data_IF_982375486628
#
_entry.id   IF_982375486628
#
_cell.length_a   1.000
_cell.length_b   1.000
_cell.length_c   1.000
_cell.angle_alpha   90.00
_cell.angle_beta   90.00
_cell.angle_gamma   90.00
#
_symmetry.space_group_name_H-M   'P 1'
#
loop_
_entity.id
_entity.type
_entity.pdbx_description
1 polymer ?
#
# COMPACT_ATOMS: atom_id res chain seq x y z
N UNK A 1 -9.31 20.22 -9.52
CA UNK A 1 -9.53 18.83 -9.34
C UNK A 1 -11.30 18.19 -9.84
N UNK A 2 -11.24 17.35 -11.17
CA UNK A 2 -12.34 17.22 -11.23
C UNK A 2 -13.78 16.58 -10.46
N UNK A 3 -14.72 16.96 -10.28
CA UNK A 3 -15.61 16.89 -9.20
C UNK A 3 -16.31 15.09 -9.33
N UNK A 4 -15.66 14.42 -8.52
CA UNK A 4 -16.00 12.36 -9.07
C UNK A 4 -17.27 12.50 -7.44
N UNK A 5 -18.42 11.66 -8.07
CA UNK A 5 -19.50 11.37 -7.29
C UNK A 5 -19.12 9.73 -7.40
N UNK A 6 -19.30 9.10 -6.33
CA UNK A 6 -19.58 7.66 -6.27
C UNK A 6 -20.72 6.98 -5.78
N UNK A 7 -21.93 6.50 -6.65
CA UNK A 7 -22.94 6.43 -6.12
C UNK A 7 -23.58 5.12 -5.92
N UNK A 8 -23.82 4.87 -4.30
CA UNK A 8 -23.59 3.51 -3.96
C UNK A 8 -25.04 3.09 -3.79
N UNK A 9 -25.64 3.92 -3.46
CA UNK A 9 -27.33 3.50 -3.45
C UNK A 9 -28.35 4.75 -3.70
N UNK A 10 -29.51 4.28 -4.13
CA UNK A 10 -30.68 5.29 -4.36
C UNK A 10 -30.27 6.89 -4.02
N UNK A 11 -30.14 7.07 -2.50
CA UNK A 11 -29.77 8.65 -1.72
C UNK A 11 -28.66 9.21 -2.31
N UNK A 12 -27.40 8.32 -2.92
CA UNK A 12 -26.43 9.46 -3.19
C UNK A 12 -27.11 9.87 -4.90
N UNK A 13 -28.10 9.34 -5.39
CA UNK A 13 -28.04 10.33 -6.65
C UNK A 13 -28.83 11.70 -6.58
N UNK A 14 -29.24 11.91 -5.44
CA UNK A 14 -29.77 13.35 -5.06
C UNK A 14 -28.88 14.46 -5.38
N UNK A 15 -27.35 13.78 -4.64
CA UNK A 15 -26.73 15.01 -4.51
C UNK A 15 -26.15 14.98 -6.08
N UNK A 16 -25.99 13.88 -6.91
CA UNK A 16 -25.52 14.18 -8.34
C UNK A 16 -26.55 14.94 -9.13
N UNK A 17 -27.98 14.83 -9.04
CA UNK A 17 -28.95 15.58 -9.45
C UNK A 17 -28.63 17.19 -8.97
N UNK A 18 -28.65 17.32 -7.77
CA UNK A 18 -28.42 18.50 -7.57
C UNK A 18 -26.55 19.35 -8.21
N UNK A 19 -25.96 18.66 -8.11
CA UNK A 19 -25.12 19.12 -8.92
C UNK A 19 -25.08 19.51 -10.35
N UNK A 20 -25.64 18.45 -11.18
CA UNK A 20 -25.98 18.14 -12.31
C UNK A 20 -26.84 19.38 -12.80
N UNK A 21 -27.72 19.96 -12.20
CA UNK A 21 -28.58 21.30 -11.83
C UNK A 21 -27.89 22.34 -11.88
N UNK A 22 -27.18 22.58 -11.09
CA UNK A 22 -26.57 24.00 -10.32
C UNK A 22 -24.85 24.07 -11.55
N UNK A 23 -24.67 23.12 -12.00
CA UNK A 23 -23.06 23.24 -13.18
C UNK A 23 -23.75 23.30 -14.53
N UNK A 24 -25.16 22.57 -14.99
CA UNK A 24 -25.44 22.32 -16.17
C UNK A 24 -26.12 24.01 -16.78
N UNK A 25 -26.82 24.51 -15.77
CA UNK A 25 -27.22 25.92 -16.08
C UNK A 25 -25.84 26.62 -16.43
N UNK A 26 -25.01 26.96 -15.66
CA UNK A 26 -23.60 27.66 -15.74
C UNK A 26 -22.93 27.21 -16.67
N UNK A 27 -23.00 26.32 -16.96
CA UNK A 27 -22.13 25.61 -18.37
C UNK A 27 -22.71 26.23 -19.59
N UNK A 28 -23.83 25.69 -19.29
CA UNK A 28 -24.63 26.58 -20.78
C UNK A 28 -24.30 28.27 -20.78
N UNK A 29 -24.58 29.18 -19.79
CA UNK A 29 -24.07 29.97 -19.97
C UNK A 29 -22.90 30.21 -20.57
N UNK A 30 -22.03 29.84 -20.39
CA UNK A 30 -20.54 30.00 -21.01
C UNK A 30 -20.15 29.35 -22.11
N UNK A 31 -21.62 29.30 -22.63
CA UNK A 31 -21.24 28.65 -23.93
C UNK A 31 -20.72 27.18 -23.66
N UNK A 32 -20.12 26.63 -23.08
CA UNK A 32 -19.76 25.35 -22.94
C UNK A 32 -20.55 24.13 -22.68
N UNK A 33 -20.31 22.85 -23.11
CA UNK A 33 -21.23 22.08 -23.08
C UNK A 33 -20.75 21.11 -21.80
N UNK A 34 -21.55 20.72 -20.46
CA UNK A 34 -21.29 19.77 -19.55
C UNK A 34 -21.13 18.24 -19.66
N UNK A 35 -19.95 17.80 -20.02
CA UNK A 35 -19.67 16.27 -20.10
C UNK A 35 -19.94 15.85 -19.17
N UNK A 36 -21.07 14.64 -18.52
CA UNK A 36 -20.86 13.73 -17.73
C UNK A 36 -20.17 12.34 -18.32
N UNK A 37 -19.25 11.68 -17.66
CA UNK A 37 -19.04 10.36 -17.76
C UNK A 37 -19.59 9.35 -16.38
N UNK A 38 -20.55 8.53 -17.07
CA UNK A 38 -21.29 7.70 -16.01
C UNK A 38 -20.63 6.16 -16.43
N UNK A 39 -19.65 5.47 -15.60
CA UNK A 39 -18.69 4.09 -16.43
C UNK A 39 -19.48 3.44 -14.75
N UNK A 40 -19.45 2.00 -15.02
CA UNK A 40 -19.38 1.08 -13.90
C UNK A 40 -17.85 1.00 -13.45
N UNK A 41 -18.04 1.58 -11.83
CA UNK A 41 -16.13 1.31 -11.71
C UNK A 41 -15.40 0.16 -11.56
N UNK A 42 -14.40 0.29 -12.44
CA UNK A 42 -13.45 -0.84 -12.78
C UNK A 42 -12.63 -0.79 -11.49
N UNK A 43 -13.32 -1.49 -10.64
CA UNK A 43 -11.84 -1.77 -9.63
C UNK A 43 -11.31 -2.39 -9.85
N UNK A 44 -9.85 -1.99 -10.33
CA UNK A 44 -8.72 -3.05 -10.33
C UNK A 44 -7.78 -3.07 -9.13
N UNK A 45 -8.91 -3.91 -8.33
CA UNK A 45 -8.01 -4.34 -6.75
C UNK A 45 -6.85 -3.61 -6.33
N UNK A 46 -5.87 -4.31 -7.31
CA UNK A 46 -4.26 -4.27 -7.37
C UNK A 46 -3.98 -2.84 -7.31
N UNK A 47 -4.36 -2.19 -8.02
CA UNK A 47 -3.90 -0.88 -8.74
C UNK A 47 -4.56 0.05 -7.69
N UNK A 48 -5.67 -0.25 -7.19
CA UNK A 48 -6.02 1.04 -5.92
C UNK A 48 -5.11 0.99 -4.49
N UNK A 49 -4.82 -1.25 -4.37
CA UNK A 49 -3.71 -1.19 -2.94
C UNK A 49 -2.99 -0.77 -3.83
N UNK A 50 -2.15 -0.33 -4.36
CA UNK A 50 -0.37 -0.17 -4.72
C UNK A 50 -0.73 1.58 -4.77
N UNK A 51 -1.61 2.12 -4.91
CA UNK A 51 -1.98 3.97 -4.96
C UNK A 51 -2.10 4.05 -3.29
N UNK A 52 -2.76 3.18 -2.41
CA UNK A 52 -3.19 3.76 -1.33
C UNK A 52 -1.71 3.27 -0.56
N UNK A 53 -0.72 1.98 -0.57
CA UNK A 53 0.37 1.73 -0.20
C UNK A 53 1.56 3.18 -0.35
N UNK A 54 1.29 3.45 -1.87
CA UNK A 54 2.51 4.72 -2.16
C UNK A 54 1.83 6.20 -1.72
N UNK A 55 0.76 6.36 -1.27
CA UNK A 55 0.18 7.51 -0.42
C UNK A 55 0.57 7.55 0.68
N UNK A 56 0.50 6.21 1.45
CA UNK A 56 0.68 6.11 2.90
C UNK A 56 2.65 6.42 3.32
N UNK A 57 3.63 5.36 2.19
CA UNK A 57 4.60 5.65 2.42
C UNK A 57 5.17 7.22 2.40
N UNK A 58 4.50 7.87 1.10
CA UNK A 58 4.58 9.10 1.06
C UNK A 58 4.69 9.83 2.14
N UNK A 59 3.66 9.76 2.77
CA UNK A 59 3.08 10.40 4.42
C UNK A 59 4.04 10.04 5.19
N UNK A 60 4.38 8.96 5.32
CA UNK A 60 5.54 8.69 6.98
C UNK A 60 7.18 9.11 5.79
N UNK A 61 7.13 9.18 5.01
CA UNK A 61 8.75 9.58 4.55
C UNK A 61 8.64 10.83 4.48
N UNK A 62 7.74 11.85 4.65
CA UNK A 62 7.89 13.46 4.60
C UNK A 62 8.20 13.50 6.27
N UNK A 63 7.68 12.66 7.39
CA UNK A 63 7.72 12.36 8.80
C UNK A 63 8.89 12.15 9.50
N UNK A 64 9.74 10.63 8.47
CA UNK A 64 10.72 10.78 8.59
C UNK A 64 12.13 11.22 8.12
N UNK A 65 11.94 11.81 7.25
CA UNK A 65 12.89 12.31 6.32
C UNK A 65 13.71 11.28 5.29
N UNK A 66 13.35 10.10 5.88
CA UNK A 66 13.73 8.70 4.77
C UNK A 66 12.64 8.79 2.79
N UNK A 67 13.58 7.92 2.25
CA UNK A 67 12.78 8.22 1.11
C UNK A 67 11.57 7.30 0.90
N UNK A 68 10.67 7.40 0.41
CA UNK A 68 9.10 6.23 0.39
C UNK A 68 9.83 4.87 0.17
N UNK A 69 10.76 4.65 -0.52
CA UNK A 69 11.07 3.25 -1.44
C UNK A 69 11.82 2.72 -0.02
N UNK A 70 12.70 3.18 0.73
CA UNK A 70 13.54 2.78 2.19
C UNK A 70 12.34 2.28 3.00
N UNK A 71 11.55 3.45 3.16
CA UNK A 71 10.12 3.08 4.06
C UNK A 71 9.33 1.97 4.02
N UNK A 72 9.00 1.48 2.44
CA UNK A 72 8.14 0.71 1.48
C UNK A 72 8.97 -0.69 2.01
N UNK A 73 10.19 -0.86 1.57
CA UNK A 73 11.21 -2.12 1.69
C UNK A 73 11.03 -2.12 3.67
N UNK A 74 11.39 -1.20 4.35
CA UNK A 74 11.14 -2.04 5.83
C UNK A 74 10.15 -2.08 6.24
N UNK A 75 8.73 -1.64 6.18
CA UNK A 75 7.31 -1.90 6.34
C UNK A 75 7.31 -3.39 5.88
N UNK A 76 7.92 -3.70 4.75
CA UNK A 76 7.56 -5.00 3.82
C UNK A 76 8.07 -6.10 4.63
N UNK A 77 9.28 -5.83 4.89
CA UNK A 77 10.36 -7.06 5.42
C UNK A 77 9.72 -6.69 6.95
N UNK A 78 9.10 -5.84 8.12
CA UNK A 78 9.08 -5.65 9.70
C UNK A 78 7.27 -6.52 9.37
N UNK A 79 6.64 -6.48 8.17
CA UNK A 79 4.67 -6.85 8.76
C UNK A 79 4.91 -7.55 7.51
N UNK A 80 5.29 -7.60 6.22
CA UNK A 80 4.51 -8.22 5.52
C UNK A 80 5.03 -9.85 4.80
N UNK A 81 6.32 -9.51 4.93
CA UNK A 81 7.01 -10.73 5.23
C UNK A 81 6.27 -11.54 6.42
N UNK A 82 6.19 -11.26 7.27
CA UNK A 82 5.16 -11.98 8.57
C UNK A 82 4.00 -12.97 7.98
N UNK A 83 3.10 -12.14 7.66
CA UNK A 83 2.04 -12.76 6.73
C UNK A 83 2.29 -13.52 6.02
N UNK A 84 3.23 -13.43 5.32
CA UNK A 84 3.51 -14.74 4.23
C UNK A 84 3.68 -15.53 4.50
N UNK A 85 4.87 -15.90 5.49
CA UNK A 85 4.67 -16.52 6.28
C UNK A 85 4.01 -18.02 6.69
N UNK A 86 3.20 -17.27 7.52
CA UNK A 86 1.89 -17.84 8.15
C UNK A 86 1.35 -18.78 7.19
N UNK A 87 1.13 -18.53 5.80
CA UNK A 87 0.30 -19.02 4.73
C UNK A 87 0.91 -19.40 3.52
N UNK A 88 2.30 -19.49 3.30
CA UNK A 88 2.62 -20.20 2.10
C UNK A 88 4.36 -20.57 2.33
N UNK A 89 4.32 -22.14 2.29
CA UNK A 89 4.77 -22.87 2.70
C UNK A 89 6.17 -22.41 1.38
N UNK A 90 6.16 -22.14 0.16
CA UNK A 90 7.59 -21.75 -0.24
C UNK A 90 7.87 -20.81 0.25
N UNK A 91 7.37 -19.41 0.79
CA UNK A 91 7.70 -18.27 0.76
C UNK A 91 8.54 -18.86 2.42
N UNK A 92 7.98 -20.03 3.45
CA UNK A 92 8.63 -20.20 4.51
C UNK A 92 9.91 -20.38 4.06
N UNK A 93 10.28 -21.74 3.46
CA UNK A 93 11.58 -22.52 3.25
C UNK A 93 12.52 -21.34 2.77
N UNK A 94 11.74 -20.03 1.83
CA UNK A 94 13.08 -19.16 1.53
C UNK A 94 13.68 -18.28 2.76
N UNK A 95 12.47 -17.62 3.38
CA UNK A 95 12.21 -17.28 4.99
C UNK A 95 13.43 -18.01 5.78
N UNK A 96 13.28 -19.37 5.86
CA UNK A 96 14.16 -20.15 7.13
C UNK A 96 15.01 -20.30 6.16
N UNK A 97 15.72 -20.56 5.40
CA UNK A 97 17.43 -20.46 4.38
C UNK A 97 17.69 -18.81 4.59
N UNK A 98 16.99 -17.81 4.98
CA UNK A 98 17.53 -16.14 4.72
C UNK A 98 17.71 -16.19 6.24
N UNK A 99 17.21 -16.65 7.15
CA UNK A 99 17.30 -17.15 8.94
C UNK A 99 18.74 -18.12 9.28
N UNK A 100 18.65 -19.12 8.36
CA UNK A 100 20.04 -19.76 8.67
C UNK A 100 21.25 -19.11 8.51
N UNK A 101 21.22 -18.67 7.42
CA UNK A 101 21.90 -17.85 6.55
C UNK A 101 22.91 -16.29 7.58
N UNK A 102 21.54 -15.65 7.98
CA UNK A 102 21.81 -14.88 9.49
C UNK A 102 22.51 -15.99 10.33
N UNK A 103 22.06 -16.66 11.01
CA UNK A 103 22.91 -17.50 12.20
C UNK A 103 24.18 -18.19 12.03
N UNK A 104 24.36 -18.50 10.79
CA UNK A 104 25.85 -19.38 10.28
C UNK A 104 26.99 -17.12 10.22
N UNK A 105 25.78 -15.87 10.12
CA UNK A 105 27.07 -15.16 10.06
C UNK A 105 27.49 -14.45 11.22
N UNK A 106 26.43 -15.01 12.55
CA UNK A 106 26.73 -14.89 13.35
C UNK A 106 27.69 -16.12 14.19
N UNK A 107 28.05 -16.92 13.53
CA UNK A 107 29.30 -17.69 14.08
C UNK A 107 30.60 -17.66 13.45
N UNK A 108 30.47 -16.42 12.56
CA UNK A 108 32.02 -16.29 11.86
C UNK A 108 33.01 -15.24 12.63
N UNK A 109 34.39 -15.25 12.39
CA UNK A 109 34.80 -14.64 12.59
C UNK A 109 34.68 -13.10 12.56
N UNK A 110 34.83 -12.19 13.55
CA UNK A 110 34.78 -10.78 12.44
C UNK A 110 35.13 -10.24 11.28
N UNK A 111 36.14 -10.39 10.76
CA UNK A 111 36.79 -10.46 9.45
C UNK A 111 35.80 -10.52 8.25
N UNK A 112 35.23 -11.63 8.50
CA UNK A 112 34.21 -12.56 7.20
C UNK A 112 32.95 -12.18 7.54
N UNK A 113 32.47 -11.54 8.98
CA UNK A 113 31.13 -11.26 9.04
C UNK A 113 30.42 -10.47 8.30
N UNK A 114 31.54 -9.24 8.66
CA UNK A 114 31.85 -8.20 7.54
C UNK A 114 31.34 -8.08 5.70
N UNK A 115 31.79 -8.81 4.93
CA UNK A 115 31.51 -9.73 4.15
C UNK A 115 30.27 -10.20 3.92
N UNK A 116 30.39 -11.86 4.57
CA UNK A 116 29.10 -12.34 4.25
C UNK A 116 27.37 -11.60 5.09
N UNK A 117 27.90 -10.32 5.82
CA UNK A 117 26.51 -9.77 6.36
C UNK A 117 26.28 -8.43 5.41
N UNK A 118 27.14 -8.10 4.49
CA UNK A 118 26.63 -7.51 3.05
C UNK A 118 25.95 -8.53 2.09
N UNK A 119 26.61 -9.85 1.85
CA UNK A 119 25.48 -11.05 1.02
C UNK A 119 24.36 -10.90 1.70
N UNK A 120 24.56 -11.10 2.98
CA UNK A 120 22.96 -11.46 3.35
C UNK A 120 21.69 -10.15 3.22
N UNK A 121 22.49 -9.05 3.70
CA UNK A 121 21.71 -7.67 3.30
C UNK A 121 21.34 -7.98 1.80
N UNK A 122 21.94 -8.29 0.89
CA UNK A 122 21.98 -8.39 -0.66
C UNK A 122 21.01 -9.54 -0.78
N UNK A 123 20.55 -10.54 -0.28
CA UNK A 123 19.87 -11.81 0.05
C UNK A 123 18.55 -11.60 0.13
N UNK A 124 18.36 -10.40 1.20
CA UNK A 124 17.23 -10.12 2.06
C UNK A 124 16.19 -9.42 1.34
N UNK A 125 17.58 -8.41 0.77
CA UNK A 125 16.33 -7.35 -0.57
C UNK A 125 15.97 -7.79 -1.57
N UNK A 126 16.13 -8.87 -2.61
CA UNK A 126 16.04 -9.82 -3.57
C UNK A 126 15.16 -10.34 -3.07
N UNK A 127 15.12 -11.15 -2.09
CA UNK A 127 13.84 -11.72 -1.37
C UNK A 127 12.17 -10.87 -0.71
N UNK A 128 12.75 -9.91 -0.58
CA UNK A 128 11.42 -8.90 -0.23
C UNK A 128 11.15 -8.64 -1.47
N UNK A 129 11.24 -7.83 -2.54
CA UNK A 129 11.72 -7.70 -3.81
C UNK A 129 10.67 -8.60 -4.84
N UNK A 130 10.96 -9.81 -4.12
CA UNK A 130 10.85 -11.04 -5.50
C UNK A 130 9.55 -11.73 -4.69
N UNK A 131 9.66 -11.81 -3.59
CA UNK A 131 8.51 -12.96 -2.75
C UNK A 131 7.57 -12.00 -1.99
N UNK A 132 7.56 -11.15 -1.21
CA UNK A 132 7.17 -10.12 -0.65
C UNK A 132 6.23 -8.69 -1.36
N UNK A 133 5.44 -9.34 -2.39
CA UNK A 133 4.70 -8.67 -3.67
C UNK A 133 3.37 -8.28 -2.82
N UNK A 134 2.91 -6.92 -2.49
CA UNK A 134 1.28 -6.82 -1.91
C UNK A 134 0.69 -6.93 -2.67
N UNK A 135 1.21 -6.90 -4.20
CA UNK A 135 -0.04 -6.95 -5.50
C UNK A 135 -0.41 -9.01 -5.24
N UNK A 136 -0.06 -9.63 -4.91
CA UNK A 136 0.49 -11.06 -4.72
C UNK A 136 -0.80 -11.31 -3.22
N UNK A 137 -1.34 -10.30 -2.48
CA UNK A 137 -1.73 -10.70 -1.36
C UNK A 137 -2.88 -10.67 -1.03
N UNK A 138 -3.84 -11.59 -0.55
CA UNK A 138 -4.91 -11.69 -0.51
C UNK A 138 -5.68 -10.70 -0.09
N UNK A 139 -6.88 -10.19 0.11
CA UNK A 139 -8.02 -9.26 0.68
C UNK A 139 -7.34 -9.39 2.14
N UNK A 140 -7.63 -10.72 2.85
CA UNK A 140 -7.33 -10.34 4.27
C UNK A 140 -5.66 -10.01 4.47
N UNK A 141 -5.07 -10.64 4.05
CA UNK A 141 -3.42 -10.61 4.03
C UNK A 141 -3.14 -8.95 4.19
N UNK A 142 -3.61 -8.29 2.72
CA UNK A 142 -3.73 -6.92 2.46
C UNK A 142 -4.11 -6.01 3.91
N UNK A 143 -5.64 -6.23 4.25
CA UNK A 143 -6.39 -5.64 5.13
C UNK A 143 -5.15 -5.94 6.73
N UNK A 144 -4.43 -6.64 6.88
CA UNK A 144 -3.99 -6.83 7.99
C UNK A 144 -2.26 -6.03 7.84
N UNK A 145 -2.14 -5.98 6.65
CA UNK A 145 -0.80 -5.31 6.16
C UNK A 145 -0.96 -3.68 6.59
N UNK A 146 -2.32 -3.64 6.16
CA UNK A 146 -2.94 -2.23 6.97
C UNK A 146 -2.79 -1.42 7.83
N UNK A 147 -4.11 -2.66 8.91
CA UNK A 147 -3.62 -2.08 9.99
C UNK A 147 -2.56 -2.38 10.90
N UNK A 148 -1.27 -3.29 10.70
CA UNK A 148 0.01 -2.63 11.21
C UNK A 148 0.63 -2.08 10.85
N UNK A 149 0.86 -1.31 9.34
CA UNK A 149 0.80 0.14 8.86
C UNK A 149 0.12 1.08 9.89
N UNK A 150 -0.79 1.09 9.61
CA UNK A 150 -1.63 2.11 10.35
C UNK A 150 -1.45 2.64 11.87
N UNK A 151 -0.98 1.06 12.80
CA UNK A 151 -0.84 0.91 13.82
C UNK A 151 0.79 1.82 14.34
N UNK A 152 1.90 0.90 13.61
CA UNK A 152 2.68 1.70 13.50
C UNK A 152 3.11 3.34 12.95
N UNK A 153 2.08 3.87 12.12
CA UNK A 153 2.43 5.16 11.62
C UNK A 153 1.84 6.39 12.96
N UNK A 154 0.43 5.24 13.53
CA UNK A 154 0.32 5.85 14.84
C UNK A 154 1.48 6.12 15.87
N UNK A 155 1.70 4.82 16.26
CA UNK A 155 2.29 4.58 17.71
C UNK A 155 3.48 5.41 17.60
N UNK A 156 4.36 4.76 16.66
CA UNK A 156 6.06 5.53 16.54
C UNK A 156 6.16 7.02 15.63
N UNK A 157 5.41 7.46 14.75
CA UNK A 157 5.74 7.87 14.28
C UNK A 157 4.51 9.52 14.35
N UNK A 158 3.52 9.59 15.07
CA UNK A 158 2.47 10.26 15.32
C UNK A 158 1.74 10.54 14.50
N UNK A 159 1.31 9.84 13.18
CA UNK A 159 0.82 10.07 12.05
C UNK A 159 -0.88 9.70 11.88
N UNK A 160 -1.60 10.09 11.09
CA UNK A 160 -2.98 9.34 11.46
C UNK A 160 -2.92 9.21 9.66
N UNK A 161 -2.54 8.23 8.81
CA UNK A 161 -2.58 7.70 7.54
C UNK A 161 -4.41 7.68 7.24
N UNK A 162 -4.41 8.38 5.97
CA UNK A 162 -5.65 8.80 5.49
C UNK A 162 -5.94 8.18 4.59
N UNK A 163 -7.09 7.45 4.69
CA UNK A 163 -7.52 6.44 3.72
C UNK A 163 -8.56 7.38 2.52
N UNK A 164 -8.64 7.69 1.52
CA UNK A 164 -9.59 8.43 0.66
C UNK A 164 -10.52 7.30 0.25
N UNK A 165 -11.92 8.29 0.20
CA UNK A 165 -13.33 7.05 0.21
C UNK A 165 -12.78 6.19 -1.16
N UNK A 166 -12.98 6.39 -2.26
CA UNK A 166 -12.42 6.28 -3.28
C UNK A 166 -11.61 4.59 -3.25
N UNK A 167 -10.85 4.30 -2.26
CA UNK A 167 -10.19 3.66 -1.36
C UNK A 167 -10.28 2.72 -0.65
N UNK A 168 -11.32 2.89 -0.21
CA UNK A 168 -12.10 2.23 1.17
C UNK A 168 -12.19 1.19 1.07
N UNK A 169 -13.25 0.68 0.01
CA UNK A 169 -13.33 -0.78 -0.75
C UNK A 169 -12.24 -1.86 -0.53
N UNK A 170 -10.80 -1.31 -0.66
CA UNK A 170 -9.28 -2.12 -0.98
C UNK A 170 -9.72 -2.66 0.68
N UNK A 171 -9.69 -1.96 1.91
CA UNK A 171 -9.57 -2.29 3.41
C UNK A 171 -10.84 -3.00 3.36
N UNK A 172 -11.87 -3.48 2.99
CA UNK A 172 -13.39 -4.30 3.24
C UNK A 172 -12.71 -5.68 2.68
#
# INVERSE_FOLDING_TARGET
MEPRFVIKNHSDINYVIGYLNSNHAKAANEGKPLVVLIAPQEKDRTKAQNRLLHMWFGEMAKRTGDSAESIKYEMKKKFLAKIYLKDKVETQEAYEAVLAYRDVIKTLPSEEKNKYTAHYQRIVRMFIKDHVRSRDATKKQFSEFCDKLHAFANTELGVYLKCPDDLKYVLE
#
